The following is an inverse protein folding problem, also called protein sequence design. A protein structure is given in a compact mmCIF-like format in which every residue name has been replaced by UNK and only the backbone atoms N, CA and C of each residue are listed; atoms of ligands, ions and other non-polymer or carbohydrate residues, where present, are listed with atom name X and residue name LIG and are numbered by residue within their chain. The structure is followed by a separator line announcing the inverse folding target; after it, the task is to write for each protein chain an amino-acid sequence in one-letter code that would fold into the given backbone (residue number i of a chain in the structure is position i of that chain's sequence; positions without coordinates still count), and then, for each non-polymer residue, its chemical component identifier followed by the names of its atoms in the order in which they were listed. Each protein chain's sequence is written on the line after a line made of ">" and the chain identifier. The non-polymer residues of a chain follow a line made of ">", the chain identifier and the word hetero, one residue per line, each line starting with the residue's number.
data_IF_584654240623
#
_entry.id   IF_584654240623
#
_cell.length_a   1.000
_cell.length_b   1.000
_cell.length_c   1.000
_cell.angle_alpha   90.00
_cell.angle_beta   90.00
_cell.angle_gamma   90.00
#
_symmetry.space_group_name_H-M   'P 1'
#
loop_
_entity.id
_entity.type
_entity.pdbx_description
1 polymer ?
#
# COMPACT_ATOMS: atom_id res chain seq x y z
N UNK A 1 6.39 1.79 20.92
CA UNK A 1 5.63 2.99 21.22
C UNK A 1 4.27 2.20 22.12
N UNK A 2 3.86 2.36 22.90
CA UNK A 2 2.52 1.79 23.58
C UNK A 2 1.33 2.21 22.78
N UNK A 3 0.40 1.22 23.56
CA UNK A 3 -0.87 1.37 22.30
C UNK A 3 -1.83 2.40 22.82
N UNK A 4 -1.49 2.86 24.16
CA UNK A 4 -2.12 4.27 24.92
C UNK A 4 -1.76 5.67 24.57
N UNK A 5 -0.70 5.83 23.56
CA UNK A 5 -0.14 6.88 22.78
C UNK A 5 -1.16 7.48 21.68
N UNK A 6 -1.65 6.94 21.06
CA UNK A 6 -3.23 7.06 20.45
C UNK A 6 -4.45 7.17 20.46
N UNK A 7 -4.36 6.81 21.97
CA UNK A 7 -5.89 6.01 21.96
C UNK A 7 -6.84 7.28 22.17
N UNK A 8 -7.18 8.22 22.15
CA UNK A 8 -7.82 8.52 22.20
C UNK A 8 -8.47 10.02 21.81
N UNK A 9 -8.90 9.54 20.69
CA UNK A 9 -9.56 10.85 19.95
C UNK A 9 -10.43 11.41 21.07
N UNK A 10 -9.97 12.08 21.25
CA UNK A 10 -10.79 13.31 21.14
C UNK A 10 -10.91 14.67 21.93
N UNK A 11 -10.07 14.71 22.75
CA UNK A 11 -10.43 15.64 23.84
C UNK A 11 -9.22 16.83 22.97
N UNK A 12 -9.60 17.85 22.95
CA UNK A 12 -9.16 18.58 22.29
C UNK A 12 -7.73 19.05 22.64
N UNK A 13 -7.69 19.03 23.80
CA UNK A 13 -6.10 18.82 24.37
C UNK A 13 -5.20 18.01 23.70
N UNK A 14 -5.82 16.69 23.49
CA UNK A 14 -4.86 15.90 22.62
C UNK A 14 -4.62 15.90 21.29
N UNK A 15 -5.74 16.25 20.51
CA UNK A 15 -5.69 16.73 19.01
C UNK A 15 -4.35 17.19 18.55
N UNK A 16 -3.72 17.85 18.98
CA UNK A 16 -2.39 18.45 18.24
C UNK A 16 -1.38 17.15 18.93
N UNK A 17 -1.37 16.29 19.55
CA UNK A 17 -0.52 15.39 19.96
C UNK A 17 -0.76 14.31 18.82
N UNK A 18 -2.32 14.14 18.47
CA UNK A 18 -2.44 13.06 17.72
C UNK A 18 -1.59 13.51 16.11
N UNK A 19 -2.21 14.95 16.19
CA UNK A 19 -1.31 15.37 14.87
C UNK A 19 -0.47 15.12 14.64
N UNK A 20 0.46 15.44 15.56
CA UNK A 20 2.03 14.97 15.68
C UNK A 20 2.51 13.54 15.27
N UNK A 21 1.65 12.49 15.81
CA UNK A 21 1.71 11.74 15.74
C UNK A 21 1.22 10.99 14.33
N UNK A 22 0.25 11.53 14.19
CA UNK A 22 0.12 11.42 12.78
C UNK A 22 0.86 11.61 11.48
N UNK A 23 1.85 12.63 11.44
CA UNK A 23 2.88 13.40 10.52
C UNK A 23 4.11 12.27 10.81
N UNK A 24 4.19 11.84 12.33
CA UNK A 24 5.43 10.05 12.28
C UNK A 24 4.42 8.93 11.24
N UNK A 25 3.14 8.90 11.58
CA UNK A 25 2.88 7.84 10.34
C UNK A 25 2.35 8.20 9.25
N UNK A 26 2.57 9.22 8.82
CA UNK A 26 2.22 9.37 7.28
C UNK A 26 4.00 9.04 7.00
N UNK A 27 4.98 9.66 7.35
CA UNK A 27 5.87 9.54 7.12
C UNK A 27 6.38 7.77 6.86
N UNK A 28 6.27 7.08 7.78
CA UNK A 28 6.32 5.78 8.14
C UNK A 28 5.76 5.16 6.62
N UNK A 29 4.33 5.34 6.68
CA UNK A 29 3.43 4.62 5.42
C UNK A 29 4.02 5.33 3.82
N UNK A 30 4.78 6.69 3.82
CA UNK A 30 5.08 7.04 2.79
C UNK A 30 6.37 6.53 2.22
N UNK A 31 7.14 6.17 3.43
CA UNK A 31 8.25 5.61 3.27
C UNK A 31 8.44 4.12 2.58
N UNK A 32 7.21 3.54 3.05
CA UNK A 32 7.17 2.27 2.04
C UNK A 32 6.58 2.31 0.64
N UNK A 33 5.77 3.32 0.65
CA UNK A 33 5.42 3.64 -0.88
C UNK A 33 6.54 4.33 -1.38
N UNK A 34 7.75 5.02 -1.03
CA UNK A 34 8.60 4.94 -2.24
C UNK A 34 9.47 3.69 -2.75
N UNK A 35 9.55 2.89 -1.44
CA UNK A 35 10.38 1.62 -1.59
C UNK A 35 9.33 0.76 -2.84
N UNK A 36 8.18 0.56 -2.48
CA UNK A 36 7.40 0.11 -3.83
C UNK A 36 7.59 0.91 -5.23
N UNK A 37 7.31 2.14 -5.33
CA UNK A 37 7.24 2.93 -6.17
C UNK A 37 8.56 3.08 -7.33
N UNK A 38 10.03 3.03 -6.29
CA UNK A 38 11.27 2.97 -6.97
C UNK A 38 11.20 1.54 -7.45
N UNK A 39 10.91 0.09 -6.93
CA UNK A 39 11.31 -0.84 -7.11
C UNK A 39 10.58 -1.63 -8.58
N UNK A 40 9.02 -0.80 -8.33
CA UNK A 40 8.08 -0.67 -9.93
C UNK A 40 9.02 0.34 -10.48
N UNK A 41 9.46 1.22 -10.97
CA UNK A 41 10.30 1.75 -12.02
C UNK A 41 11.28 1.21 -12.31
N UNK A 42 11.93 0.55 -11.37
CA UNK A 42 13.40 -0.20 -11.65
C UNK A 42 12.62 -1.52 -12.78
N UNK A 43 11.97 -2.02 -12.35
CA UNK A 43 11.52 -3.42 -12.88
C UNK A 43 10.94 -2.91 -13.92
N UNK A 44 9.97 -1.70 -14.45
CA UNK A 44 9.92 -1.41 -15.81
C UNK A 44 10.67 -0.79 -16.68
N UNK A 45 11.55 -0.26 -16.19
CA UNK A 45 13.14 0.04 -17.05
C UNK A 45 13.74 -1.14 -17.38
N UNK A 46 13.97 -2.20 -16.50
CA UNK A 46 14.98 -3.52 -17.09
C UNK A 46 13.56 -4.35 -17.92
N UNK A 47 12.69 -4.09 -18.02
CA UNK A 47 11.50 -4.62 -18.66
C UNK A 47 11.80 -3.89 -20.42
N UNK A 48 11.62 -3.07 -20.18
CA UNK A 48 12.00 -2.25 -21.40
C UNK A 48 12.90 -2.20 -21.99
N UNK A 49 13.92 -2.23 -21.60
CA UNK A 49 15.28 -2.62 -22.29
C UNK A 49 15.72 -3.91 -22.38
N UNK A 50 14.92 -4.95 -21.87
CA UNK A 50 14.68 -5.89 -22.90
C UNK A 50 13.71 -6.38 -23.83
N UNK A 51 12.68 -5.40 -23.76
CA UNK A 51 11.06 -5.90 -24.57
C UNK A 51 10.93 -4.72 -25.03
N UNK A 52 12.00 -3.92 -25.45
CA UNK A 52 11.28 -2.45 -26.01
C UNK A 52 9.67 -1.89 -26.12
N UNK A 53 9.43 -2.43 -24.65
CA UNK A 53 8.06 -1.32 -24.51
C UNK A 53 7.90 -1.65 -22.80
N UNK A 54 6.98 -0.82 -22.44
CA UNK A 54 6.90 -0.80 -21.37
C UNK A 54 5.57 -1.27 -20.36
N UNK A 55 6.38 -2.48 -19.96
CA UNK A 55 4.96 -3.68 -19.00
C UNK A 55 4.07 -2.16 -18.34
N UNK A 56 4.43 -0.91 -17.90
CA UNK A 56 3.79 -0.28 -16.70
C UNK A 56 2.89 1.05 -17.53
N UNK A 57 1.94 1.68 -17.89
CA UNK A 57 1.70 2.64 -18.43
C UNK A 57 1.67 3.76 -16.96
N UNK A 58 1.55 3.95 -15.73
CA UNK A 58 0.90 4.57 -14.68
C UNK A 58 1.51 4.14 -13.37
N UNK A 59 1.66 4.53 -12.63
CA UNK A 59 2.24 4.65 -10.84
C UNK A 59 0.88 5.81 -10.59
N UNK A 60 0.68 5.63 -9.46
CA UNK A 60 -0.16 6.32 -8.49
C UNK A 60 -0.18 6.03 -7.25
N UNK A 61 -0.16 6.60 -6.32
CA UNK A 61 0.52 6.21 -5.26
C UNK A 61 -0.95 7.45 -4.07
N UNK A 62 -1.24 6.76 -2.76
CA UNK A 62 -2.17 7.47 -1.67
C UNK A 62 -1.97 6.84 -0.59
N UNK A 63 -1.88 7.83 0.54
CA UNK A 63 -2.21 7.52 2.10
C UNK A 63 -3.44 7.91 2.29
N UNK A 64 -4.38 6.97 3.01
CA UNK A 64 -5.50 7.48 3.37
C UNK A 64 -5.57 8.81 4.44
N UNK A 65 -6.74 9.45 4.37
CA UNK A 65 -6.64 10.67 5.31
C UNK A 65 -7.21 9.96 6.83
N UNK A 66 -6.09 10.81 7.72
CA UNK A 66 -6.35 10.01 9.26
C UNK A 66 -8.25 10.02 9.25
N UNK A 67 -9.05 11.11 8.91
CA UNK A 67 -10.53 10.84 9.14
C UNK A 67 -10.76 9.51 8.72
N UNK A 68 -10.44 8.86 7.41
CA UNK A 68 -10.94 7.88 6.69
C UNK A 68 -10.52 6.85 7.48
N UNK A 69 -9.21 6.67 8.44
CA UNK A 69 -9.01 5.92 8.90
C UNK A 69 -9.38 5.32 10.55
N UNK A 70 -9.79 6.48 10.80
CA UNK A 70 -10.47 6.56 12.59
C UNK A 70 -11.76 6.05 11.51
N UNK A 71 -12.39 6.70 10.62
CA UNK A 71 -13.99 5.78 10.59
C UNK A 71 -13.60 4.54 10.22
N UNK A 72 -12.71 4.28 9.54
CA UNK A 72 -12.64 2.23 9.55
C UNK A 72 -12.45 1.55 10.59
N UNK A 73 -11.83 2.58 11.68
CA UNK A 73 -11.48 1.58 12.63
C UNK A 73 -12.49 1.94 13.86
N UNK A 74 -13.44 2.35 13.46
CA UNK A 74 -14.61 2.90 14.72
C UNK A 74 -15.79 1.93 14.12
N UNK A 75 -15.56 1.66 13.04
CA UNK A 75 -16.97 0.71 12.43
C UNK A 75 -16.20 -0.75 12.21
N UNK A 76 -15.05 -0.93 12.49
CA UNK A 76 -14.52 -2.65 12.47
C UNK A 76 -14.37 -2.72 13.91
N UNK A 77 -14.63 -1.83 14.95
CA UNK A 77 -14.17 -2.08 16.51
C UNK A 77 -12.96 -2.16 17.24
N UNK A 78 -11.88 -1.28 16.07
CA UNK A 78 -10.40 -1.62 16.63
C UNK A 78 -10.30 -0.60 17.62
N UNK A 79 -9.66 -0.94 18.45
CA UNK A 79 -9.20 0.30 19.52
C UNK A 79 -7.97 1.47 18.83
N UNK A 80 -8.66 2.68 18.95
CA UNK A 80 -8.19 4.22 18.41
C UNK A 80 -6.49 4.18 18.83
N UNK A 81 -5.68 3.24 18.35
CA UNK A 81 -4.18 2.67 18.68
C UNK A 81 -3.05 3.08 17.83
N UNK A 82 -1.89 3.59 17.88
CA UNK A 82 -0.97 3.63 17.06
C UNK A 82 -0.78 2.28 16.26
N UNK A 83 -0.29 1.37 16.95
CA UNK A 83 -0.16 -0.08 17.15
C UNK A 83 -1.85 -0.96 16.12
N UNK A 84 -2.64 -0.97 17.11
CA UNK A 84 -3.61 -1.39 16.20
C UNK A 84 -3.85 -0.89 14.90
N UNK A 85 -3.93 0.33 14.68
CA UNK A 85 -4.21 0.55 13.42
C UNK A 85 -2.93 0.25 12.14
N UNK A 86 -1.69 -0.20 12.71
CA UNK A 86 -0.52 -0.58 12.20
C UNK A 86 -1.27 -2.45 11.81
N UNK A 87 -1.31 -2.86 12.83
CA UNK A 87 -1.75 -4.27 13.02
C UNK A 87 -2.96 -4.86 12.36
N UNK A 88 -3.68 -3.81 12.41
CA UNK A 88 -4.91 -4.19 11.61
C UNK A 88 -5.83 -3.36 10.44
N UNK A 89 -5.05 -2.33 9.94
CA UNK A 89 -5.70 -1.75 8.58
C UNK A 89 -4.49 -1.86 7.80
N UNK A 90 -4.44 -2.67 6.47
CA UNK A 90 -3.02 -3.37 6.35
C UNK A 90 -3.53 -2.07 4.55
N UNK A 91 -4.30 -1.62 4.45
CA UNK A 91 -4.46 -0.51 2.87
C UNK A 91 -4.33 1.04 3.30
N UNK A 92 -3.90 1.27 4.76
CA UNK A 92 -3.61 3.02 4.70
C UNK A 92 -2.87 3.34 3.72
N UNK A 93 -1.92 2.70 3.39
CA UNK A 93 -1.25 3.46 1.96
C UNK A 93 -1.36 1.75 0.59
N UNK A 94 -1.74 2.99 -0.25
CA UNK A 94 -2.29 2.72 -1.49
C UNK A 94 -1.28 3.07 -2.62
N UNK A 95 -0.81 1.81 -3.48
CA UNK A 95 -0.05 1.76 -4.82
C UNK A 95 -1.30 1.31 -6.13
N UNK A 96 -1.99 2.36 -6.74
CA UNK A 96 -1.93 1.77 -8.13
C UNK A 96 -1.14 1.40 -9.44
N UNK A 97 -1.18 0.30 -10.14
CA UNK A 97 -0.23 0.19 -10.92
C UNK A 97 -1.16 0.34 -12.58
N UNK A 98 -1.45 0.92 -13.25
CA UNK A 98 -1.71 0.51 -14.55
C UNK A 98 -0.69 -0.54 -15.88
N UNK A 99 -1.53 -1.54 -16.05
CA UNK A 99 -0.50 -1.72 -16.97
C UNK A 99 -1.02 -1.64 -18.34
N UNK A 100 -0.80 -2.21 -19.29
CA UNK A 100 -1.53 -2.06 -20.97
C UNK A 100 -2.35 -3.39 -20.77
N UNK A 101 -2.06 -4.19 -20.71
CA UNK A 101 -2.64 -5.72 -20.94
C UNK A 101 -3.02 -6.53 -19.62
N UNK A 102 -2.87 -7.40 -19.93
CA UNK A 102 -3.35 -8.55 -18.50
C UNK A 102 -2.14 -9.51 -18.11
N UNK A 103 -1.49 -10.07 -19.00
CA UNK A 103 -0.06 -10.31 -19.10
C UNK A 103 1.10 -9.61 -18.39
N UNK A 104 0.97 -7.95 -18.85
CA UNK A 104 1.70 -7.37 -17.72
C UNK A 104 1.16 -7.15 -16.25
N UNK A 105 0.44 -7.37 -15.99
CA UNK A 105 -0.07 -7.16 -14.49
C UNK A 105 0.10 -8.37 -13.94
N UNK A 106 0.33 -9.55 -14.37
CA UNK A 106 0.46 -10.38 -13.58
C UNK A 106 2.29 -10.84 -13.48
N UNK A 107 2.67 -10.43 -14.31
CA UNK A 107 4.37 -10.45 -14.84
C UNK A 107 4.49 -9.01 -13.69
N UNK A 108 4.76 -8.20 -13.75
CA UNK A 108 4.94 -7.09 -12.98
C UNK A 108 4.79 -7.48 -11.49
N UNK A 109 3.55 -8.31 -11.08
CA UNK A 109 3.59 -8.64 -9.64
C UNK A 109 4.63 -9.49 -9.28
N UNK A 110 4.31 -10.50 -10.14
CA UNK A 110 5.12 -11.46 -9.87
C UNK A 110 6.99 -11.04 -9.83
N UNK A 111 7.76 -10.51 -10.50
CA UNK A 111 8.87 -9.61 -10.33
C UNK A 111 8.83 -8.84 -9.19
N UNK A 112 7.85 -8.29 -8.64
CA UNK A 112 7.65 -7.63 -7.26
C UNK A 112 7.95 -8.44 -6.11
N UNK A 113 7.02 -9.45 -6.11
CA UNK A 113 7.53 -10.53 -4.60
C UNK A 113 7.85 -11.27 -4.96
N UNK A 114 8.80 -11.86 -6.04
CA UNK A 114 9.84 -12.10 -5.79
C UNK A 114 11.31 -11.74 -5.11
N UNK A 115 11.06 -10.73 -4.91
CA UNK A 115 12.22 -9.91 -4.02
C UNK A 115 12.23 -10.27 -2.71
N UNK A 116 13.66 -10.60 -2.41
CA UNK A 116 14.08 -11.10 -0.64
C UNK A 116 13.17 -9.52 0.23
N UNK A 117 13.00 -8.58 -0.13
CA UNK A 117 12.41 -7.77 0.76
C UNK A 117 11.30 -7.04 0.74
N UNK A 118 10.19 -7.95 -0.29
CA UNK A 118 8.92 -8.06 0.13
C UNK A 118 8.41 -9.60 -0.01
N UNK A 119 6.91 -9.23 1.22
CA UNK A 119 6.67 -10.10 1.47
C UNK A 119 4.82 -9.87 1.46
N UNK A 120 4.42 -11.31 0.38
CA UNK A 120 2.92 -11.11 0.44
C UNK A 120 2.10 -11.36 1.75
N UNK A 121 1.13 -10.77 1.99
CA UNK A 121 0.07 -11.00 3.36
C UNK A 121 -1.14 -12.00 2.72
N UNK A 122 -1.67 -10.52 1.70
CA UNK A 122 -2.74 -10.99 1.04
C UNK A 122 -3.13 -10.98 -0.46
N UNK A 123 -3.77 -11.94 -1.63
CA UNK A 123 -4.12 -11.70 -2.80
C UNK A 123 -4.91 -11.83 -3.03
N UNK A 124 -5.80 -10.73 -3.80
CA UNK A 124 -7.54 -11.11 -4.18
C UNK A 124 -7.25 -10.82 -5.39
N UNK A 125 -7.78 -12.30 -6.37
CA UNK A 125 -7.53 -12.07 -8.35
C UNK A 125 -8.87 -11.27 -8.33
N UNK A 126 -8.92 -10.21 -8.78
CA UNK A 126 -10.68 -9.85 -9.35
C UNK A 126 -10.39 -9.84 -10.68
N UNK A 127 -9.32 -10.12 -11.41
CA UNK A 127 -9.50 -10.28 -13.15
C UNK A 127 -9.70 -11.90 -13.23
N UNK A 128 -9.62 -12.62 -12.08
CA UNK A 128 -9.87 -13.95 -12.82
C UNK A 128 -11.49 -13.94 -12.39
N UNK A 129 -11.77 -13.54 -11.57
CA UNK A 129 -13.17 -13.67 -10.60
C UNK A 129 -13.77 -12.49 -10.74
N UNK A 130 -13.97 -11.22 -11.59
CA UNK A 130 -14.42 -9.94 -11.17
C UNK A 130 -15.75 -9.89 -9.89
N UNK A 131 -15.75 -8.74 -10.05
CA UNK A 131 -16.70 -8.58 -8.69
C UNK A 131 -17.70 -8.18 -9.27
N UNK A 132 -19.23 -8.51 -8.84
CA UNK A 132 -20.40 -8.46 -9.26
C UNK A 132 -21.00 -7.34 -10.53
N UNK A 133 -20.25 -6.23 -9.78
CA UNK A 133 -20.08 -5.26 -10.65
C UNK A 133 -19.42 -4.85 -11.70
N UNK A 134 -18.32 -6.07 -12.06
CA UNK A 134 -17.84 -5.64 -13.28
C UNK A 134 -16.78 -5.16 -13.18
N UNK A 135 -15.98 -4.96 -11.63
CA UNK A 135 -14.69 -4.52 -11.49
C UNK A 135 -13.77 -5.78 -11.65
N UNK A 136 -12.38 -4.68 -12.04
CA UNK A 136 -11.36 -6.12 -12.70
C UNK A 136 -10.33 -5.70 -11.97
N UNK A 137 -9.41 -6.41 -11.09
CA UNK A 137 -8.24 -5.63 -10.80
C UNK A 137 -7.96 -6.82 -9.89
N UNK A 138 -6.25 -6.87 -9.74
CA UNK A 138 -5.59 -7.93 -8.77
C UNK A 138 -5.03 -7.02 -7.66
N UNK A 139 -5.64 -7.28 -6.60
CA UNK A 139 -5.41 -6.61 -5.47
C UNK A 139 -4.46 -7.44 -4.62
N UNK A 140 -2.79 -6.78 -4.13
CA UNK A 140 -2.23 -7.49 -3.16
C UNK A 140 -2.19 -6.45 -2.06
N UNK A 141 -1.80 -7.09 -1.45
CA UNK A 141 -1.11 -6.77 0.51
C UNK A 141 0.61 -6.97 0.34
N UNK A 142 1.41 -6.59 0.62
CA UNK A 142 2.49 -6.70 0.91
C UNK A 142 3.20 -5.87 2.25
N UNK A 143 3.95 -6.22 2.26
CA UNK A 143 4.82 -5.85 3.74
C UNK A 143 5.92 -5.85 2.31
N UNK A 144 7.24 -4.65 2.89
CA UNK A 144 7.92 -3.71 1.73
C UNK A 144 9.08 -3.67 3.09
N UNK A 145 10.22 -3.85 3.33
CA UNK A 145 11.32 -3.68 4.51
C UNK A 145 11.77 -2.40 3.99
N UNK A 146 11.74 -1.52 4.85
CA UNK A 146 12.57 0.24 5.40
C UNK A 146 13.34 0.00 6.13
N UNK A 147 14.55 0.75 5.43
CA UNK A 147 15.67 1.12 6.59
C UNK A 147 15.56 2.74 6.65
N UNK A 148 15.52 2.85 8.06
CA UNK A 148 15.73 3.95 8.63
C UNK A 148 17.25 3.95 9.26
N UNK A 149 17.65 4.74 9.61
CA UNK A 149 18.67 5.42 10.60
C UNK A 149 18.97 4.72 11.47
N UNK A 150 18.05 4.11 12.29
CA UNK A 150 18.57 3.27 13.37
C UNK A 150 17.71 2.18 13.44
N UNK A 151 17.05 1.55 12.59
CA UNK A 151 16.20 0.48 12.65
C UNK A 151 15.47 0.21 11.17
N UNK A 152 15.02 -0.80 11.04
CA UNK A 152 14.36 -1.52 10.24
C UNK A 152 12.79 -1.38 10.24
N UNK A 153 11.89 -1.53 9.43
CA UNK A 153 10.33 -1.77 9.82
C UNK A 153 9.74 -2.34 8.17
N UNK A 154 8.54 -3.50 8.66
CA UNK A 154 8.18 -3.70 7.64
C UNK A 154 6.94 -3.05 7.63
N UNK A 155 6.57 -2.40 6.07
CA UNK A 155 5.46 -1.78 6.32
C UNK A 155 4.32 -1.88 4.81
N UNK A 156 3.08 -2.07 5.65
CA UNK A 156 2.02 -2.92 4.58
C UNK A 156 2.00 -1.72 3.42
N UNK A 157 1.80 -2.30 2.53
CA UNK A 157 1.45 -1.34 0.95
C UNK A 157 0.49 -2.38 0.56
N UNK A 158 -0.88 -1.47 0.17
CA UNK A 158 -1.99 -1.86 -0.62
C UNK A 158 -1.35 -2.06 -1.91
N UNK A 159 -1.34 -2.97 -3.31
CA UNK A 159 -1.12 -2.57 -4.21
C UNK A 159 -1.70 -3.15 -4.98
N UNK A 160 -2.58 -2.66 -6.41
CA UNK A 160 -3.96 -2.32 -6.71
C UNK A 160 -3.23 -2.41 -8.57
N UNK A 161 -3.38 -3.41 -9.29
CA UNK A 161 -2.65 -3.48 -10.50
C UNK A 161 -4.13 -3.88 -11.53
N UNK A 162 -4.16 -2.65 -12.44
CA UNK A 162 -5.21 -2.97 -13.60
C UNK A 162 -4.72 -2.57 -14.65
N UNK A 163 -5.28 -2.96 -15.86
CA UNK A 163 -5.23 -2.97 -17.27
C UNK A 163 -6.16 -2.04 -17.55
N UNK A 164 -5.71 -1.52 -19.13
CA UNK A 164 -6.04 -0.45 -19.96
C UNK A 164 -7.68 -1.28 -20.77
N UNK A 165 -8.50 -0.75 -20.39
CA UNK A 165 -9.60 -1.10 -20.88
C UNK A 165 -9.42 -1.59 -22.63
N UNK A 166 -10.35 -2.76 -22.81
CA UNK A 166 -9.71 -3.50 -24.36
C UNK A 166 -10.98 -2.21 -25.17
N UNK A 167 -10.32 -1.53 -26.07
CA UNK A 167 -10.98 -0.99 -27.14
C UNK A 167 -11.87 -1.80 -28.10
#
# INVERSE_FOLDING_TARGET
>A
MDDTQIEMLPMLGEFSSIASQYEHIMFYYESGIQQIVAKLQILNNEFKNNHERNPIENIKSRVKSLDSIIDKMKRKGIPLTTNAMKREIKDIAGVRVICPFISDVYQVANMLVNQADVEIVTIKDYIKKPKENGYRSLHMIVLVDVYFSDHKDKVPIAVYYTHLPAN
#
